data_IF_871127022687
#
_entry.id   IF_871127022687
#
_cell.length_a   1.000
_cell.length_b   1.000
_cell.length_c   1.000
_cell.angle_alpha   90.00
_cell.angle_beta   90.00
_cell.angle_gamma   90.00
#
_symmetry.space_group_name_H-M   'P 1'
#
loop_
_entity.id
_entity.type
_entity.pdbx_description
1 polymer ?
#
# COMPACT_ATOMS: atom_id res chain seq x y z
N UNK A 1 11.55 -23.36 -3.02
CA UNK A 1 11.22 -22.71 -1.73
C UNK A 1 11.38 -23.87 -0.68
N UNK A 2 12.12 -23.33 0.08
CA UNK A 2 12.05 -24.18 1.62
C UNK A 2 12.61 -23.25 2.75
N UNK A 3 11.85 -23.39 3.42
CA UNK A 3 11.84 -22.81 4.62
C UNK A 3 12.77 -23.28 5.96
N UNK A 4 13.88 -23.28 6.39
CA UNK A 4 14.02 -24.61 7.60
C UNK A 4 13.36 -23.76 9.07
N UNK A 5 13.20 -24.91 9.42
CA UNK A 5 12.48 -24.69 11.04
C UNK A 5 13.43 -23.58 12.21
N UNK A 6 14.36 -23.20 11.56
CA UNK A 6 15.81 -22.55 12.28
C UNK A 6 15.67 -20.84 11.88
N UNK A 7 14.93 -20.71 10.74
CA UNK A 7 14.81 -19.70 10.18
C UNK A 7 13.34 -19.00 10.77
N UNK A 8 12.07 -20.12 10.69
CA UNK A 8 11.04 -19.75 10.96
C UNK A 8 11.34 -19.27 13.18
N UNK A 9 12.07 -19.52 13.47
CA UNK A 9 12.35 -19.74 14.99
C UNK A 9 13.08 -17.95 15.35
N UNK A 10 14.02 -17.74 14.41
CA UNK A 10 14.32 -16.63 14.18
C UNK A 10 13.36 -15.41 14.08
N UNK A 11 11.95 -15.41 13.43
CA UNK A 11 11.06 -14.44 13.07
C UNK A 11 10.41 -14.43 14.36
N UNK A 12 10.14 -15.31 15.38
CA UNK A 12 9.12 -15.21 16.42
C UNK A 12 10.06 -15.71 17.94
N UNK A 13 8.96 -15.50 19.15
CA UNK A 13 9.23 -16.13 20.40
C UNK A 13 9.09 -17.87 20.76
N UNK A 14 9.72 -17.98 21.37
CA UNK A 14 10.00 -19.82 21.67
C UNK A 14 8.57 -19.92 21.93
N UNK A 15 7.77 -19.17 22.79
CA UNK A 15 6.21 -19.52 23.18
C UNK A 15 5.27 -18.94 22.07
N UNK A 16 5.95 -18.29 20.91
CA UNK A 16 4.76 -18.56 19.53
C UNK A 16 5.15 -19.47 18.54
N UNK A 17 6.23 -19.77 18.58
CA UNK A 17 6.96 -21.32 17.94
C UNK A 17 6.40 -21.82 18.18
N UNK A 18 5.84 -22.52 19.65
CA UNK A 18 5.37 -23.83 20.14
C UNK A 18 3.61 -23.46 20.23
N UNK A 19 3.48 -22.45 20.05
CA UNK A 19 1.36 -22.50 19.35
C UNK A 19 1.65 -22.43 17.77
N UNK A 20 2.39 -21.88 16.87
CA UNK A 20 2.44 -22.30 15.84
C UNK A 20 2.95 -23.63 15.37
N UNK A 21 3.57 -24.44 16.11
CA UNK A 21 3.35 -25.86 16.13
C UNK A 21 1.95 -26.55 16.60
N UNK A 22 1.71 -25.83 17.77
CA UNK A 22 0.12 -26.63 18.14
C UNK A 22 -1.15 -26.55 17.67
N UNK A 23 -0.95 -24.73 16.19
CA UNK A 23 -1.69 -25.27 15.15
C UNK A 23 -1.78 -25.96 14.22
N UNK A 24 -0.63 -25.79 13.56
CA UNK A 24 -0.40 -26.99 12.83
C UNK A 24 -0.92 -28.38 12.91
N UNK A 25 -0.19 -29.34 14.07
CA UNK A 25 -1.12 -29.95 14.52
C UNK A 25 -2.26 -30.42 14.50
N UNK A 26 -3.15 -29.64 15.13
CA UNK A 26 -4.32 -29.47 15.56
C UNK A 26 -5.31 -29.26 13.96
N UNK A 27 -5.01 -29.46 12.68
CA UNK A 27 -4.81 -29.10 11.19
C UNK A 27 -5.42 -27.52 11.32
N UNK A 28 -5.32 -26.57 11.92
CA UNK A 28 -5.94 -25.54 11.51
C UNK A 28 -5.90 -25.03 10.71
N UNK A 29 -4.34 -25.05 9.85
CA UNK A 29 -4.53 -24.69 8.79
C UNK A 29 -5.15 -25.00 7.30
N UNK A 30 -5.75 -24.00 7.07
CA UNK A 30 -6.94 -24.52 5.64
C UNK A 30 -6.34 -24.00 4.21
N UNK A 31 -6.95 -24.16 3.38
CA UNK A 31 -7.08 -23.37 1.83
C UNK A 31 -5.70 -23.19 1.53
N UNK A 32 -4.42 -23.83 1.88
CA UNK A 32 -2.76 -23.79 1.81
C UNK A 32 -3.04 -23.61 -0.02
N UNK A 33 -2.28 -22.47 -0.30
CA UNK A 33 -2.33 -22.35 -1.79
C UNK A 33 -1.26 -21.80 -2.20
N UNK A 34 -0.83 -22.38 -3.37
CA UNK A 34 0.46 -21.23 -4.09
C UNK A 34 0.88 -21.27 -5.31
N UNK A 35 0.74 -20.06 -5.77
CA UNK A 35 1.20 -19.15 -6.99
C UNK A 35 1.97 -18.13 -6.95
N UNK A 36 3.31 -19.23 -7.79
CA UNK A 36 4.94 -18.50 -7.61
C UNK A 36 5.56 -18.71 -6.34
N UNK A 37 6.12 -17.89 -5.81
CA UNK A 37 6.33 -17.07 -4.69
C UNK A 37 5.68 -17.01 -3.80
N UNK A 38 4.01 -16.74 -4.04
CA UNK A 38 3.41 -16.20 -3.07
C UNK A 38 2.42 -17.74 -2.75
N UNK A 39 2.28 -17.49 -1.24
CA UNK A 39 1.39 -18.58 -0.27
C UNK A 39 0.54 -17.79 0.17
N UNK A 40 -0.62 -18.65 -0.08
CA UNK A 40 -1.91 -17.98 0.76
C UNK A 40 -2.29 -19.17 1.57
N UNK A 41 -2.89 -18.71 2.96
CA UNK A 41 -3.60 -19.77 4.07
C UNK A 41 -5.01 -19.10 4.54
N UNK A 42 -5.71 -19.67 4.74
CA UNK A 42 -6.89 -19.68 6.17
C UNK A 42 -6.62 -20.65 7.12
N UNK A 43 -6.49 -19.68 8.17
CA UNK A 43 -6.08 -20.44 9.68
C UNK A 43 -6.86 -20.17 10.56
N UNK A 44 -7.74 -21.26 11.42
CA UNK A 44 -8.76 -21.28 12.03
C UNK A 44 -8.56 -20.91 12.83
N UNK A 45 -8.80 -19.87 13.66
CA UNK A 45 -8.36 -19.49 15.19
C UNK A 45 -10.23 -19.37 16.01
N UNK A 46 -10.59 -18.22 16.74
CA UNK A 46 -11.89 -17.70 16.76
C UNK A 46 -12.77 -17.23 15.86
N UNK A 47 -12.03 -16.77 14.63
CA UNK A 47 -11.87 -16.22 13.62
C UNK A 47 -11.24 -16.88 12.28
N UNK A 48 -11.80 -17.51 11.29
CA UNK A 48 -11.03 -17.44 10.27
C UNK A 48 -9.68 -16.17 10.06
N UNK A 49 -8.66 -16.77 10.19
CA UNK A 49 -7.48 -15.33 10.11
C UNK A 49 -7.02 -15.85 8.84
N UNK A 50 -6.81 -15.22 7.21
CA UNK A 50 -5.96 -14.83 6.25
C UNK A 50 -4.49 -14.50 6.62
N UNK A 51 -3.55 -15.63 6.14
CA UNK A 51 -2.34 -15.52 6.33
C UNK A 51 -1.74 -15.45 4.77
N UNK A 52 -0.71 -14.54 4.25
CA UNK A 52 -0.19 -14.56 3.24
C UNK A 52 1.22 -14.66 3.22
N UNK A 53 2.36 -15.15 3.03
CA UNK A 53 3.64 -14.92 2.89
C UNK A 53 4.01 -14.99 1.47
N UNK A 54 5.06 -13.92 1.07
CA UNK A 54 5.77 -13.65 0.24
C UNK A 54 7.23 -13.91 0.18
N UNK A 55 7.64 -15.31 -0.47
CA UNK A 55 9.31 -15.81 -1.21
C UNK A 55 10.09 -14.91 -2.03
N UNK A 56 8.99 -14.05 -2.37
CA UNK A 56 10.11 -13.05 -3.85
C UNK A 56 11.29 -12.39 -3.20
N UNK A 57 11.39 -11.38 -2.02
CA UNK A 57 11.87 -10.56 -1.22
C UNK A 57 12.47 -11.48 -0.49
N UNK A 58 14.12 -11.17 -0.24
CA UNK A 58 15.22 -11.45 1.09
C UNK A 58 15.37 -10.34 1.34
N UNK A 59 14.93 -10.61 3.18
CA UNK A 59 13.84 -11.70 3.59
C UNK A 59 12.94 -11.47 3.22
N UNK A 60 12.33 -12.96 2.89
CA UNK A 60 10.77 -13.07 2.90
C UNK A 60 9.61 -12.16 4.03
N UNK A 61 8.75 -11.72 3.08
CA UNK A 61 7.60 -11.04 3.85
C UNK A 61 6.22 -12.04 4.05
N UNK A 62 5.77 -11.45 5.02
CA UNK A 62 4.27 -11.82 5.93
C UNK A 62 2.97 -11.08 6.10
N UNK A 63 2.12 -11.75 5.86
CA UNK A 63 0.97 -10.87 6.75
C UNK A 63 -0.14 -11.58 7.15
N UNK A 64 -0.97 -11.43 8.34
CA UNK A 64 -1.95 -12.14 8.68
C UNK A 64 -2.79 -11.30 9.38
N UNK A 65 -4.25 -11.46 8.65
CA UNK A 65 -5.10 -10.29 9.42
C UNK A 65 -5.38 -10.54 11.10
N UNK A 66 -4.53 -11.45 11.74
CA UNK A 66 -4.68 -11.66 13.37
C UNK A 66 -4.44 -10.28 13.70
N UNK A 67 -5.08 -9.47 15.28
CA UNK A 67 -4.77 -8.43 15.78
C UNK A 67 -3.88 -8.59 16.60
N UNK A 68 -2.73 -9.43 16.10
CA UNK A 68 -1.25 -9.56 17.00
C UNK A 68 -0.40 -8.56 16.96
N UNK A 69 -0.27 -8.21 17.60
CA UNK A 69 0.63 -6.71 18.28
C UNK A 69 2.28 -7.04 19.04
N UNK A 70 2.64 -8.34 18.65
CA UNK A 70 3.67 -8.42 19.80
C UNK A 70 4.39 -8.95 18.65
N UNK A 71 6.10 -9.12 19.06
CA UNK A 71 7.54 -9.23 19.00
C UNK A 71 7.13 -10.27 17.43
N UNK A 72 7.89 -9.90 16.20
CA UNK A 72 7.51 -11.05 15.24
C UNK A 72 6.83 -11.60 14.57
N UNK A 73 6.55 -12.58 13.76
CA UNK A 73 5.36 -13.22 13.50
C UNK A 73 4.34 -14.03 14.47
N UNK A 74 3.44 -13.92 13.82
CA UNK A 74 2.51 -14.26 14.99
C UNK A 74 2.21 -16.03 14.79
N UNK A 75 1.77 -16.75 15.80
CA UNK A 75 1.24 -17.85 15.43
C UNK A 75 0.74 -18.69 13.95
N UNK A 76 0.10 -18.26 13.64
CA UNK A 76 -0.14 -18.31 12.51
C UNK A 76 0.44 -18.56 11.22
N UNK A 77 0.94 -17.28 11.27
CA UNK A 77 2.36 -16.88 10.14
C UNK A 77 3.46 -18.51 10.33
N UNK A 78 3.45 -18.70 11.86
CA UNK A 78 4.09 -19.99 12.08
C UNK A 78 3.64 -21.02 11.52
N UNK A 79 2.44 -21.43 11.51
CA UNK A 79 2.06 -22.19 11.38
C UNK A 79 1.99 -22.69 10.22
N UNK A 80 1.74 -21.76 9.25
CA UNK A 80 1.36 -21.95 7.76
C UNK A 80 3.15 -22.21 7.00
N UNK A 81 4.49 -21.38 7.68
CA UNK A 81 5.77 -21.70 7.15
C UNK A 81 5.89 -23.08 7.54
N UNK A 82 5.27 -23.50 8.92
CA UNK A 82 5.56 -24.82 9.27
C UNK A 82 4.78 -26.24 8.10
N UNK A 83 3.81 -25.59 8.05
CA UNK A 83 3.04 -26.42 6.63
C UNK A 83 3.70 -26.55 5.28
N UNK A 84 4.22 -25.30 4.81
CA UNK A 84 4.89 -25.04 3.65
C UNK A 84 6.46 -26.10 3.80
N UNK A 85 7.09 -25.77 5.27
CA UNK A 85 8.59 -26.50 5.50
C UNK A 85 8.00 -27.81 5.43
N UNK A 86 6.97 -28.37 5.97
CA UNK A 86 6.81 -30.24 5.85
C UNK A 86 6.07 -30.84 4.43
N UNK A 87 5.37 -30.02 3.50
CA UNK A 87 4.51 -30.43 2.99
C UNK A 87 4.35 -28.99 1.81
N UNK A 88 5.37 -28.43 0.94
CA UNK A 88 5.28 -27.49 0.49
C UNK A 88 3.59 -27.55 -1.14
N UNK A 89 2.62 -26.77 -0.95
CA UNK A 89 1.70 -26.91 -1.55
C UNK A 89 2.30 -26.91 -2.85
N UNK A 90 1.68 -27.48 -4.38
CA UNK A 90 1.79 -27.74 -5.71
C UNK A 90 1.92 -26.02 -6.20
N UNK A 91 2.96 -25.09 -6.61
CA UNK A 91 2.73 -24.26 -7.49
C UNK A 91 1.69 -24.03 -9.04
N UNK A 92 1.04 -23.43 -8.67
CA UNK A 92 -0.68 -23.58 -9.52
C UNK A 92 -0.36 -22.47 -10.98
N UNK A 93 0.89 -21.95 -10.81
CA UNK A 93 1.72 -20.39 -12.10
C UNK A 93 2.03 -20.95 -13.17
N UNK A 94 2.39 -22.48 -13.09
CA UNK A 94 2.77 -22.85 -14.61
C UNK A 94 1.68 -23.59 -15.45
N UNK A 95 0.11 -23.97 -14.41
CA UNK A 95 -0.86 -24.58 -15.13
C UNK A 95 -1.21 -23.19 -15.34
N UNK A 96 -1.27 -22.15 -14.94
CA UNK A 96 -2.35 -21.02 -15.22
C UNK A 96 -1.66 -20.39 -16.25
N UNK A 97 -0.23 -20.17 -15.87
CA UNK A 97 0.67 -19.54 -17.46
C UNK A 97 0.16 -20.36 -18.83
N UNK A 98 0.74 -21.76 -18.80
CA UNK A 98 -0.18 -22.66 -19.88
C UNK A 98 -1.41 -22.24 -20.22
N UNK A 99 -2.20 -22.41 -19.74
CA UNK A 99 -3.80 -21.70 -19.75
C UNK A 99 -3.78 -20.26 -20.56
N UNK A 100 -2.61 -19.18 -20.37
CA UNK A 100 -2.98 -18.00 -20.84
C UNK A 100 -2.28 -18.37 -22.26
N UNK A 101 -1.32 -19.10 -22.02
CA UNK A 101 -0.72 -19.70 -23.89
C UNK A 101 -1.30 -19.78 -24.61
N UNK A 102 -2.37 -20.86 -24.48
CA UNK A 102 -3.04 -21.51 -25.35
C UNK A 102 -4.40 -20.77 -25.44
N UNK A 103 -4.79 -19.65 -24.75
CA UNK A 103 -5.84 -18.83 -25.19
C UNK A 103 -5.47 -17.73 -26.05
N UNK A 104 -6.47 -17.03 -26.67
CA UNK A 104 -6.54 -16.07 -27.71
C UNK A 104 -6.50 -14.55 -27.19
N UNK A 105 -6.35 -13.64 -27.20
CA UNK A 105 -5.90 -12.33 -26.71
C UNK A 105 -7.26 -11.89 -26.81
N UNK A 106 -8.44 -12.11 -27.75
CA UNK A 106 -9.72 -11.61 -27.61
C UNK A 106 -10.22 -12.74 -26.38
N UNK A 107 -10.41 -13.79 -26.01
CA UNK A 107 -11.11 -15.02 -25.12
C UNK A 107 -10.77 -14.07 -23.83
N UNK A 108 -8.95 -13.75 -23.38
CA UNK A 108 -8.61 -13.53 -22.47
C UNK A 108 -9.00 -12.13 -22.02
N UNK A 109 -9.25 -11.04 -23.39
CA UNK A 109 -10.00 -9.75 -23.17
C UNK A 109 -11.46 -9.89 -22.49
N UNK A 110 -12.38 -10.93 -23.47
CA UNK A 110 -13.55 -10.73 -22.89
C UNK A 110 -13.47 -11.76 -21.36
N UNK A 111 -12.58 -12.26 -21.21
CA UNK A 111 -12.89 -12.49 -19.63
C UNK A 111 -12.45 -12.01 -18.84
N UNK A 112 -11.26 -11.41 -18.66
CA UNK A 112 -11.12 -9.61 -17.87
C UNK A 112 -12.23 -8.95 -17.87
N UNK A 113 -12.92 -8.49 -18.97
CA UNK A 113 -13.82 -7.39 -18.94
C UNK A 113 -15.40 -7.98 -18.00
N UNK A 114 -15.38 -9.30 -17.96
CA UNK A 114 -16.26 -10.36 -17.07
C UNK A 114 -15.59 -10.41 -16.09
N UNK A 115 -14.88 -10.29 -15.59
CA UNK A 115 -13.91 -10.07 -14.13
C UNK A 115 -14.30 -8.80 -13.23
N UNK A 116 -14.16 -7.66 -14.31
CA UNK A 116 -14.47 -5.89 -14.07
C UNK A 116 -15.70 -5.75 -13.95
N UNK A 117 -16.66 -6.39 -13.92
CA UNK A 117 -17.95 -6.42 -13.77
C UNK A 117 -18.49 -6.00 -12.46
N UNK A 118 -17.61 -7.11 -11.96
CA UNK A 118 -18.05 -7.08 -10.13
C UNK A 118 -17.20 -6.64 -9.16
N UNK A 119 -15.91 -6.85 -9.76
CA UNK A 119 -14.49 -6.05 -9.27
C UNK A 119 -13.52 -4.82 -8.80
N UNK A 120 -14.57 -3.51 -8.74
CA UNK A 120 -13.89 -2.40 -8.80
C UNK A 120 -12.41 -2.35 -8.55
N UNK A 121 -11.79 -2.92 -7.58
CA UNK A 121 -10.70 -3.26 -6.92
C UNK A 121 -9.67 -3.50 -7.68
N UNK A 122 -9.77 -4.75 -8.80
CA UNK A 122 -9.17 -5.12 -10.12
C UNK A 122 -9.50 -4.42 -11.29
N UNK A 123 -10.38 -3.25 -11.24
CA UNK A 123 -10.40 -2.15 -12.33
C UNK A 123 -9.46 -0.84 -12.24
N UNK A 124 -9.49 -0.93 -10.88
CA UNK A 124 -8.56 0.39 -10.58
C UNK A 124 -7.20 -0.57 -10.68
N UNK A 125 -6.93 -1.60 -10.07
CA UNK A 125 -5.22 -2.81 -9.85
C UNK A 125 -4.91 -2.33 -11.92
N UNK A 126 -6.05 -2.89 -12.45
CA UNK A 126 -5.81 -2.65 -13.88
C UNK A 126 -5.37 -1.23 -14.77
N UNK A 127 -6.23 -0.17 -14.60
CA UNK A 127 -5.95 1.16 -14.26
C UNK A 127 -4.37 1.48 -14.15
N UNK A 128 -4.19 1.25 -12.67
CA UNK A 128 -3.05 1.78 -12.28
C UNK A 128 -1.91 1.26 -12.71
N UNK A 129 -2.00 -0.13 -13.44
CA UNK A 129 -1.24 -0.59 -13.84
C UNK A 129 -1.10 -0.47 -15.72
N UNK A 130 -1.86 -0.23 -16.68
CA UNK A 130 -1.93 0.05 -17.94
C UNK A 130 -2.60 1.26 -18.35
N UNK A 131 -2.65 2.43 -17.39
CA UNK A 131 -3.65 3.69 -18.02
C UNK A 131 -2.23 4.83 -18.38
N UNK A 132 -2.02 4.77 -19.40
CA UNK A 132 -0.96 5.71 -19.92
C UNK A 132 -1.61 7.25 -19.42
N UNK A 133 -2.67 7.68 -19.32
CA UNK A 133 -2.89 8.80 -18.75
C UNK A 133 -2.79 8.88 -17.15
N UNK A 134 -1.81 9.35 -17.01
CA UNK A 134 -1.09 10.35 -15.72
C UNK A 134 -1.96 11.52 -15.35
N UNK A 135 -2.83 11.38 -14.52
CA UNK A 135 -3.95 12.31 -13.88
C UNK A 135 -2.88 13.55 -13.47
N UNK A 136 -3.46 15.08 -13.57
CA UNK A 136 -2.69 16.01 -13.55
C UNK A 136 -2.22 15.71 -11.57
N UNK A 137 -1.82 17.02 -10.92
CA UNK A 137 -1.78 17.04 -9.53
C UNK A 137 -3.32 17.92 -9.20
N UNK A 138 -3.31 18.64 -10.24
CA UNK A 138 -4.72 19.31 -10.62
C UNK A 138 -6.10 18.63 -10.01
N UNK A 139 -6.31 17.38 -11.30
CA UNK A 139 -7.71 16.58 -11.43
C UNK A 139 -7.74 15.68 -10.18
N UNK A 140 -6.18 15.24 -9.68
CA UNK A 140 -6.96 14.66 -7.86
C UNK A 140 -7.16 15.86 -6.99
N UNK A 141 -6.94 17.08 -7.18
CA UNK A 141 -7.04 17.98 -5.99
C UNK A 141 -8.49 18.05 -6.17
N UNK A 142 -8.69 18.48 -7.24
CA UNK A 142 -10.28 18.45 -7.83
C UNK A 142 -11.29 17.67 -6.82
N UNK A 143 -10.96 16.12 -7.28
CA UNK A 143 -11.25 15.17 -6.45
C UNK A 143 -11.07 15.40 -4.77
N UNK A 144 -10.27 15.37 -4.41
CA UNK A 144 -10.06 16.06 -2.78
C UNK A 144 -11.05 16.97 -2.57
N UNK A 145 -10.62 18.05 -2.65
CA UNK A 145 -11.39 19.31 -2.58
C UNK A 145 -12.96 19.02 -2.45
N UNK A 146 -13.78 18.26 -3.45
CA UNK A 146 -15.16 17.80 -3.09
C UNK A 146 -15.52 17.35 -2.09
N UNK A 147 -14.54 16.34 -1.59
CA UNK A 147 -14.64 15.60 -0.22
C UNK A 147 -14.69 17.02 0.72
N UNK A 148 -13.68 18.28 0.56
CA UNK A 148 -13.65 19.09 1.71
C UNK A 148 -15.35 19.59 1.42
N UNK A 149 -15.63 20.09 0.05
CA UNK A 149 -16.93 20.83 -0.18
C UNK A 149 -18.19 19.98 0.60
N UNK A 150 -18.28 18.64 0.47
CA UNK A 150 -19.04 17.63 1.01
C UNK A 150 -18.99 17.77 2.39
N UNK A 151 -18.17 17.71 3.01
CA UNK A 151 -18.14 17.52 4.14
C UNK A 151 -18.33 18.79 4.95
N UNK A 152 -18.33 20.20 4.47
CA UNK A 152 -18.80 20.99 5.62
C UNK A 152 -19.87 21.08 5.07
N UNK A 153 -20.82 20.39 4.51
CA UNK A 153 -22.23 20.52 4.48
C UNK A 153 -22.49 22.04 4.32
N UNK A 154 -23.95 22.53 5.16
CA UNK A 154 -24.38 23.74 5.65
C UNK A 154 -23.27 24.51 6.34
N UNK A 155 -22.24 23.52 7.36
CA UNK A 155 -21.41 24.43 8.31
C UNK A 155 -20.64 25.01 8.07
N UNK A 156 -20.07 24.68 6.69
CA UNK A 156 -18.89 25.96 6.32
C UNK A 156 -17.93 25.27 6.54
N UNK A 157 -17.72 24.44 7.41
CA UNK A 157 -16.07 23.93 8.23
C UNK A 157 -16.46 22.66 8.44
N UNK A 158 -15.29 21.90 8.74
CA UNK A 158 -14.77 20.60 8.41
C UNK A 158 -14.47 20.25 10.03
N UNK A 159 -15.38 19.30 11.04
CA UNK A 159 -15.33 18.85 11.92
C UNK A 159 -14.66 17.59 12.02
N UNK A 160 -15.36 16.82 11.26
CA UNK A 160 -15.16 15.41 11.27
C UNK A 160 -13.89 14.62 10.33
N UNK A 161 -13.50 13.60 10.71
CA UNK A 161 -12.28 13.10 9.84
C UNK A 161 -12.52 12.75 8.41
N UNK A 162 -12.13 13.36 7.58
CA UNK A 162 -11.99 12.81 5.61
C UNK A 162 -11.28 11.46 5.26
N UNK A 163 -12.53 10.93 5.33
CA UNK A 163 -11.13 9.55 4.79
C UNK A 163 -10.79 9.82 3.35
N UNK A 164 -9.15 9.04 3.71
CA UNK A 164 -7.73 9.89 2.67
C UNK A 164 -7.42 8.60 1.65
N UNK A 165 -8.33 7.33 2.46
CA UNK A 165 -7.65 6.06 1.92
C UNK A 165 -7.18 5.75 0.61
N UNK A 166 -8.38 6.12 -0.34
CA UNK A 166 -8.39 6.26 -1.64
C UNK A 166 -7.11 6.57 -2.32
N UNK A 167 -6.71 7.51 -2.12
CA UNK A 167 -5.43 8.36 -2.57
C UNK A 167 -4.36 7.67 -1.90
N UNK A 168 -4.24 7.12 -0.59
CA UNK A 168 -2.92 6.57 0.06
C UNK A 168 -3.02 4.96 -1.02
N UNK A 169 -3.58 3.88 -1.35
CA UNK A 169 -3.86 2.81 -1.74
C UNK A 169 -3.58 3.50 -3.18
N UNK A 170 -4.28 4.30 -3.95
CA UNK A 170 -3.84 4.60 -5.16
C UNK A 170 -2.45 4.51 -5.59
N UNK A 171 -1.92 6.15 -4.75
CA UNK A 171 0.10 5.98 -4.68
C UNK A 171 0.72 4.69 -4.66
N UNK A 172 -0.18 4.47 -3.40
CA UNK A 172 1.10 2.75 -2.98
C UNK A 172 0.72 1.67 -4.24
N UNK A 173 -0.15 1.89 -4.45
CA UNK A 173 -0.47 0.96 -5.97
C UNK A 173 0.44 1.18 -7.32
N UNK A 174 0.49 2.91 -7.51
CA UNK A 174 1.47 3.18 -8.53
C UNK A 174 2.79 2.87 -7.99
N UNK A 175 3.05 3.22 -6.74
CA UNK A 175 4.47 2.51 -6.02
C UNK A 175 4.77 1.23 -6.49
N UNK A 176 4.17 0.31 -6.27
CA UNK A 176 4.09 -1.26 -6.16
C UNK A 176 4.72 -1.79 -7.95
N UNK A 177 4.15 -0.87 -9.09
CA UNK A 177 4.60 -0.77 -10.18
C UNK A 177 5.52 -0.23 -10.46
N UNK A 178 6.32 0.47 -9.84
CA UNK A 178 7.33 1.52 -9.83
C UNK A 178 7.36 2.51 -10.69
N UNK A 179 5.88 3.33 -10.73
CA UNK A 179 5.36 4.51 -11.08
C UNK A 179 5.23 5.96 -9.95
N UNK A 180 6.44 6.01 -10.01
CA UNK A 180 6.87 6.85 -8.40
C UNK A 180 6.62 8.09 -9.07
N UNK A 181 6.62 8.21 -10.58
CA UNK A 181 5.98 9.55 -10.88
C UNK A 181 4.65 10.21 -10.76
N UNK A 182 3.67 8.89 -10.82
CA UNK A 182 2.42 9.12 -10.88
C UNK A 182 1.76 8.77 -9.23
N UNK A 183 2.72 8.47 -8.68
CA UNK A 183 2.46 8.05 -7.15
C UNK A 183 2.91 9.63 -6.39
N UNK A 184 3.86 10.24 -6.83
CA UNK A 184 4.04 11.65 -6.85
C UNK A 184 3.43 12.63 -6.76
N UNK A 185 2.33 12.58 -7.87
CA UNK A 185 1.25 13.70 -7.88
C UNK A 185 0.10 13.41 -7.08
N UNK A 186 -0.30 12.01 -6.63
CA UNK A 186 -1.14 11.64 -5.86
C UNK A 186 -1.37 12.11 -4.21
N UNK A 187 0.37 11.98 -3.99
CA UNK A 187 0.53 12.30 -2.80
C UNK A 187 1.35 14.11 -2.42
N UNK A 188 1.12 14.78 -3.67
CA UNK A 188 1.51 16.00 -3.92
C UNK A 188 -0.02 16.76 -3.54
N UNK A 189 -1.09 15.99 -4.49
CA UNK A 189 -2.38 16.71 -4.73
C UNK A 189 -3.02 16.51 -3.03
N UNK A 190 -3.04 15.57 -2.71
CA UNK A 190 -3.34 15.04 -0.94
C UNK A 190 -2.68 16.26 -0.34
N UNK A 191 -1.18 16.38 0.09
CA UNK A 191 -0.54 17.58 1.04
C UNK A 191 -1.23 18.94 0.79
N UNK A 192 -0.91 19.13 -0.52
CA UNK A 192 -1.82 20.86 -0.91
C UNK A 192 -3.23 20.83 -0.93
N UNK A 193 -3.82 19.86 -0.99
CA UNK A 193 -5.70 19.97 -0.79
C UNK A 193 -5.42 20.60 0.53
N UNK A 194 -4.78 19.43 1.61
CA UNK A 194 -4.86 19.96 3.30
C UNK A 194 -4.30 21.55 3.42
N UNK A 195 -3.38 21.27 2.65
CA UNK A 195 -3.19 23.08 3.49
C UNK A 195 -3.71 23.54 2.71
N UNK A 196 -4.42 23.87 1.74
CA UNK A 196 -4.82 25.14 0.88
C UNK A 196 -6.45 25.21 1.60
N UNK A 197 -7.21 23.93 1.92
CA UNK A 197 -8.45 24.25 3.43
C UNK A 197 -8.16 23.98 4.64
N UNK A 198 -6.89 24.23 5.00
CA UNK A 198 -6.85 25.06 6.12
C UNK A 198 -7.65 25.46 7.10
N UNK A 199 -8.23 26.30 6.61
CA UNK A 199 -9.46 27.85 6.98
C UNK A 199 -10.61 27.13 7.42
N UNK A 200 -10.90 25.95 6.43
CA UNK A 200 -12.37 25.18 6.50
C UNK A 200 -12.47 24.17 7.70
N UNK A 201 -10.96 23.69 8.02
CA UNK A 201 -10.97 22.83 9.18
C UNK A 201 -11.17 22.67 11.09
N UNK A 202 -12.02 22.80 11.42
CA UNK A 202 -12.48 23.02 12.66
C UNK A 202 -12.23 21.41 13.52
N UNK A 203 -11.89 20.71 13.24
CA UNK A 203 -12.14 19.58 14.07
C UNK A 203 -11.08 18.68 13.78
N UNK A 204 -10.47 17.72 14.30
CA UNK A 204 -9.66 16.18 13.78
C UNK A 204 -8.69 16.74 13.45
N UNK A 205 -8.16 17.84 13.91
CA UNK A 205 -6.44 18.33 13.58
C UNK A 205 -5.67 17.19 13.44
N UNK A 206 -5.33 16.58 14.33
CA UNK A 206 -4.52 15.38 14.30
C UNK A 206 -4.25 14.61 12.95
N UNK A 207 -5.84 14.31 12.83
CA UNK A 207 -5.61 13.52 11.90
C UNK A 207 -5.04 14.44 10.72
N UNK A 208 -5.86 15.33 10.09
CA UNK A 208 -5.30 16.09 8.79
C UNK A 208 -3.51 16.22 9.39
N UNK A 209 -3.42 16.65 10.65
CA UNK A 209 -2.04 16.59 10.68
C UNK A 209 -0.93 15.64 10.05
N UNK A 210 -1.46 14.37 10.65
CA UNK A 210 -0.96 13.09 10.62
C UNK A 210 -1.27 12.85 9.15
N UNK A 211 -1.69 12.82 8.02
CA UNK A 211 -2.42 12.48 6.92
C UNK A 211 -1.69 13.48 5.65
N UNK A 212 -1.18 14.88 6.55
CA UNK A 212 -0.56 15.54 5.84
C UNK A 212 0.98 15.29 5.53
N UNK A 213 1.69 14.74 7.23
CA UNK A 213 3.32 14.53 7.28
C UNK A 213 3.21 13.02 6.15
N UNK A 214 2.13 12.23 6.35
CA UNK A 214 2.44 11.19 5.47
C UNK A 214 2.22 10.95 3.79
N UNK A 215 1.49 11.88 3.56
CA UNK A 215 1.66 11.98 2.14
C UNK A 215 2.76 13.09 1.65
N UNK A 216 3.10 14.19 2.54
CA UNK A 216 4.43 14.85 2.35
C UNK A 216 5.52 13.89 2.17
N UNK A 217 5.76 12.92 3.47
CA UNK A 217 6.48 12.08 3.23
C UNK A 217 7.07 11.30 2.10
N UNK A 218 5.84 10.87 1.55
CA UNK A 218 5.31 9.68 0.92
C UNK A 218 5.90 10.11 -0.64
N UNK A 219 5.01 11.60 -0.85
CA UNK A 219 5.80 13.00 -1.75
C UNK A 219 7.24 12.83 -2.19
N UNK A 220 7.73 13.23 -0.75
CA UNK A 220 9.46 13.22 -0.91
C UNK A 220 10.25 11.86 -1.20
N UNK A 221 9.72 10.75 -0.91
CA UNK A 221 10.08 9.58 -1.14
C UNK A 221 10.18 8.60 -2.63
N UNK A 222 8.71 9.01 -3.43
CA UNK A 222 8.75 9.12 -4.70
C UNK A 222 9.76 10.14 -5.80
N UNK A 223 9.90 11.62 -5.09
CA UNK A 223 11.18 12.27 -5.79
C UNK A 223 12.23 11.56 -5.56
N UNK A 224 12.95 11.19 -4.88
CA UNK A 224 14.01 10.46 -4.74
C UNK A 224 14.15 8.66 -5.57
N UNK A 225 12.77 8.23 -5.61
CA UNK A 225 12.79 6.97 -6.29
C UNK A 225 12.75 7.24 -7.67
N UNK A 226 11.83 8.05 -8.35
CA UNK A 226 11.26 8.36 -9.53
C UNK A 226 13.12 8.82 -10.47
N UNK A 227 12.92 8.11 -11.62
CA UNK A 227 13.96 8.48 -12.36
C UNK A 227 13.32 10.07 -13.13
N UNK A 228 13.71 11.06 -12.21
CA UNK A 228 13.56 12.87 -12.77
C UNK A 228 15.01 12.92 -13.52
N UNK A 229 15.01 13.91 -13.79
CA UNK A 229 15.79 14.82 -14.81
C UNK A 229 16.35 15.66 -13.60
N UNK A 230 17.49 16.37 -13.46
CA UNK A 230 17.80 17.51 -12.75
C UNK A 230 16.89 18.57 -12.81
N UNK A 231 16.14 18.84 -13.68
CA UNK A 231 15.46 20.12 -14.34
C UNK A 231 13.92 19.72 -13.51
N UNK A 232 13.51 18.37 -13.48
CA UNK A 232 12.18 18.23 -13.09
C UNK A 232 12.40 17.91 -12.11
N UNK A 233 13.38 17.77 -10.86
CA UNK A 233 13.98 17.46 -9.59
C UNK A 233 13.87 18.63 -9.11
N UNK A 234 14.46 19.85 -9.41
CA UNK A 234 14.76 21.01 -9.18
C UNK A 234 13.24 21.83 -9.10
N UNK A 235 12.78 21.85 -10.40
CA UNK A 235 11.26 22.21 -10.43
C UNK A 235 10.36 21.53 -9.32
N UNK A 236 10.76 20.59 -8.56
CA UNK A 236 9.61 19.76 -7.99
C UNK A 236 10.21 20.13 -5.91
N UNK A 237 11.48 20.95 -5.87
CA UNK A 237 12.02 21.25 -4.75
C UNK A 237 11.81 22.99 -5.21
N UNK A 238 11.77 23.81 -6.17
CA UNK A 238 11.36 24.66 -5.96
C UNK A 238 9.87 24.81 -5.55
N UNK A 239 8.61 23.84 -5.70
CA UNK A 239 7.91 24.48 -5.46
C UNK A 239 7.33 24.12 -4.17
N UNK A 240 8.25 23.19 -3.42
CA UNK A 240 7.76 22.72 -1.83
C UNK A 240 8.83 23.97 -1.28
N UNK A 241 9.41 24.38 -1.91
CA UNK A 241 10.47 26.50 -1.08
C UNK A 241 9.06 27.16 -1.13
N UNK A 242 8.76 27.28 -2.62
CA UNK A 242 7.62 28.34 -2.69
C UNK A 242 6.21 27.88 -1.72
N UNK A 243 6.07 26.84 -1.56
CA UNK A 243 5.15 26.40 -0.31
C UNK A 243 5.71 26.65 1.24
N UNK A 244 7.18 26.17 1.46
CA UNK A 244 7.56 26.71 2.03
C UNK A 244 7.17 27.55 2.92
N UNK A 245 7.58 29.25 1.41
CA UNK A 245 7.57 30.31 2.06
C UNK A 245 5.78 30.51 2.37
N UNK A 246 5.10 30.53 1.55
CA UNK A 246 3.63 30.62 1.98
C UNK A 246 2.88 29.82 2.89
N UNK A 247 3.33 28.95 3.37
CA UNK A 247 2.49 27.85 4.25
C UNK A 247 2.20 28.68 5.64
N UNK A 248 1.06 28.72 6.75
CA UNK A 248 1.10 29.02 7.86
C UNK A 248 1.38 27.67 9.02
N UNK A 249 2.16 28.13 9.85
CA UNK A 249 1.91 27.73 11.57
C UNK A 249 3.39 26.26 11.36
N UNK A 250 2.75 25.04 11.45
CA UNK A 250 3.47 24.22 11.74
C UNK A 250 3.85 23.23 10.28
N UNK A 251 2.50 23.45 9.11
CA UNK A 251 2.80 23.53 7.76
C UNK A 251 4.11 23.59 7.01
N UNK A 252 4.43 25.12 7.13
CA UNK A 252 5.63 25.79 6.89
C UNK A 252 6.99 25.14 7.15
N UNK A 253 7.15 24.56 8.32
CA UNK A 253 8.20 23.31 8.61
C UNK A 253 8.81 22.43 8.45
N UNK A 254 7.33 21.51 8.25
CA UNK A 254 7.49 20.38 7.77
C UNK A 254 7.93 20.39 6.10
N UNK A 255 7.24 21.49 5.03
CA UNK A 255 7.64 21.81 3.87
C UNK A 255 9.22 22.40 3.70
N UNK A 256 10.08 22.75 4.92
CA UNK A 256 11.33 23.13 4.82
C UNK A 256 12.16 21.73 5.44
N UNK A 257 11.49 20.59 6.30
CA UNK A 257 11.78 19.82 6.44
C UNK A 257 12.27 18.78 4.75
N UNK A 258 10.89 18.29 4.51
CA UNK A 258 11.30 17.74 3.13
C UNK A 258 11.91 18.16 1.96
N UNK A 259 12.17 19.74 1.99
CA UNK A 259 13.29 20.21 1.41
C UNK A 259 14.37 19.88 1.57
N UNK A 260 15.12 20.44 2.63
CA UNK A 260 16.38 19.63 3.30
C UNK A 260 16.56 18.65 3.41
N UNK A 261 15.28 17.33 3.64
CA UNK A 261 16.08 15.88 3.08
C UNK A 261 16.05 15.49 1.66
N UNK A 262 16.10 16.59 0.62
CA UNK A 262 15.81 16.48 -0.58
C UNK A 262 17.22 17.39 -0.99
N UNK A 263 17.49 18.13 -0.41
CA UNK A 263 18.59 18.89 -0.90
C UNK A 263 20.11 17.93 0.27
N UNK A 264 19.89 17.69 1.42
CA UNK A 264 20.98 17.52 1.61
C UNK A 264 21.26 15.22 1.67
N UNK A 265 20.51 15.00 0.65
CA UNK A 265 20.31 13.48 0.22
C UNK A 265 21.26 13.68 -1.56
N UNK A 266 21.95 14.77 -1.78
CA UNK A 266 22.37 15.12 -3.40
C UNK A 266 23.90 15.30 -2.93
#
# INVERSE_FOLDING_TARGET
MEVERAVIRERCTDAVFERGEQYLSEGRVGRLARFGERVTAEVQSAKSDDVTVDFGPEPFESACTCPYDGSGVCKHVVAVLLAVSEDPPEDERPQIEALLDDRSGDSLRSFLLEEFTDDPEMRDRFRARFEAESHSVSAYRDDIDTLFEEATGESSVVTEAIDFSRWFDRAERYRSYGRDREAATVYRAVTESIEENLDRIEGAYGHYERTFQRALDGYVDCLQTAALSDSEFQAAVSVLSERAEAAVGPYSQRYRGAVATLTDDQ
#
